data_IF_877118270789
#
_entry.id   IF_877118270789
#
_cell.length_a   1.000
_cell.length_b   1.000
_cell.length_c   1.000
_cell.angle_alpha   90.00
_cell.angle_beta   90.00
_cell.angle_gamma   90.00
#
_symmetry.space_group_name_H-M   'P 1'
#
loop_
_entity.id
_entity.type
_entity.pdbx_description
1 polymer ?
#
# COMPACT_ATOMS: atom_id res chain seq x y z
N UNK A 1 34.14 -10.12 -16.27
CA UNK A 1 34.28 -8.68 -15.77
C UNK A 1 32.35 -8.40 -15.66
N UNK A 2 32.59 -8.05 -14.57
CA UNK A 2 31.27 -7.98 -14.03
C UNK A 2 30.50 -7.04 -14.58
N UNK A 3 29.06 -6.72 -14.97
CA UNK A 3 28.36 -5.52 -15.60
C UNK A 3 28.46 -4.31 -14.52
N UNK A 4 28.57 -3.02 -15.21
CA UNK A 4 28.37 -2.06 -14.95
C UNK A 4 27.38 -1.27 -15.09
N UNK A 5 26.91 -0.28 -14.06
CA UNK A 5 25.90 0.28 -14.27
C UNK A 5 25.87 1.25 -15.90
N UNK A 6 24.69 1.68 -16.71
CA UNK A 6 24.90 2.81 -17.27
C UNK A 6 26.00 3.73 -17.24
N UNK A 7 25.68 4.71 -15.60
CA UNK A 7 25.92 5.62 -15.18
C UNK A 7 27.76 5.07 -15.11
N UNK A 8 28.19 4.21 -14.80
CA UNK A 8 29.79 3.99 -14.94
C UNK A 8 30.17 3.71 -15.77
N UNK A 9 29.81 3.39 -17.14
CA UNK A 9 30.06 2.97 -18.67
C UNK A 9 29.52 4.31 -19.60
N UNK A 10 28.95 5.65 -19.17
CA UNK A 10 28.67 6.60 -19.99
C UNK A 10 30.35 7.24 -20.67
N UNK A 11 30.53 6.57 -21.83
CA UNK A 11 31.16 7.80 -22.49
C UNK A 11 30.74 8.94 -23.25
N UNK A 12 31.13 10.12 -22.97
CA UNK A 12 30.39 11.42 -23.65
C UNK A 12 30.01 11.29 -24.77
N UNK A 13 28.78 12.10 -25.00
CA UNK A 13 27.68 11.36 -26.16
C UNK A 13 28.63 12.40 -27.30
N UNK A 14 28.29 11.31 -28.63
CA UNK A 14 28.86 11.50 -30.12
C UNK A 14 27.60 11.48 -30.78
N UNK A 15 27.44 12.78 -31.76
CA UNK A 15 26.16 13.18 -32.63
C UNK A 15 26.85 12.14 -33.75
N UNK A 16 25.87 10.69 -33.90
CA UNK A 16 25.51 9.91 -35.45
C UNK A 16 24.27 9.14 -35.26
N UNK A 17 23.55 10.08 -36.02
CA UNK A 17 22.21 9.10 -36.03
C UNK A 17 22.15 7.56 -36.41
N UNK A 18 22.17 6.63 -36.65
CA UNK A 18 22.29 5.57 -37.05
C UNK A 18 20.52 5.15 -37.52
N UNK A 19 19.70 4.73 -38.15
CA UNK A 19 18.32 4.52 -38.97
C UNK A 19 18.22 3.07 -38.12
N UNK A 20 17.26 3.44 -37.50
CA UNK A 20 16.53 1.89 -36.84
C UNK A 20 15.91 0.52 -38.05
N UNK A 21 16.56 -0.54 -38.06
CA UNK A 21 16.25 -1.59 -38.30
C UNK A 21 14.96 -2.24 -37.21
N UNK A 22 13.59 -2.88 -37.57
CA UNK A 22 12.58 -3.16 -36.84
C UNK A 22 12.26 -4.24 -35.75
N UNK A 23 12.88 -5.25 -36.36
CA UNK A 23 13.39 -6.38 -35.28
C UNK A 23 14.71 -6.56 -34.67
N UNK A 24 14.52 -5.97 -33.14
CA UNK A 24 14.57 -6.51 -31.87
C UNK A 24 14.52 -5.20 -31.20
N UNK A 25 13.23 -4.64 -30.39
CA UNK A 25 13.24 -3.77 -29.73
C UNK A 25 12.77 -5.10 -28.52
N UNK A 26 13.91 -4.69 -28.09
CA UNK A 26 14.43 -6.04 -26.62
C UNK A 26 13.47 -6.30 -25.49
N UNK A 27 13.32 -7.36 -25.76
CA UNK A 27 12.72 -7.87 -24.38
C UNK A 27 13.36 -7.28 -22.93
N UNK A 28 14.81 -6.86 -23.39
CA UNK A 28 14.80 -6.61 -21.74
C UNK A 28 14.97 -5.31 -21.64
N UNK A 29 14.10 -4.19 -22.50
CA UNK A 29 13.33 -3.00 -22.60
C UNK A 29 11.66 -3.06 -21.32
N UNK A 30 11.54 -4.08 -21.83
CA UNK A 30 9.88 -4.22 -21.13
C UNK A 30 9.70 -4.57 -20.59
N UNK A 31 10.92 -5.72 -19.75
CA UNK A 31 10.60 -6.95 -18.73
C UNK A 31 10.95 -6.38 -17.25
N UNK A 32 10.02 -6.66 -16.33
CA UNK A 32 9.94 -6.69 -15.22
C UNK A 32 10.18 -8.38 -14.07
N UNK A 33 11.16 -7.87 -13.42
CA UNK A 33 10.59 -9.27 -12.55
C UNK A 33 9.28 -9.79 -11.79
N UNK A 34 8.52 -10.78 -11.62
CA UNK A 34 7.33 -10.92 -11.28
C UNK A 34 6.79 -10.99 -10.32
N UNK A 35 7.54 -10.80 -9.09
CA UNK A 35 7.49 -10.34 -7.55
C UNK A 35 7.91 -9.35 -7.54
N UNK A 36 7.69 -9.01 -5.62
CA UNK A 36 8.20 -8.20 -5.24
C UNK A 36 7.35 -6.46 -5.03
N UNK A 37 7.69 -5.50 -4.79
CA UNK A 37 7.08 -3.78 -5.23
C UNK A 37 8.04 -3.57 -6.33
N UNK A 38 7.77 -2.93 -7.37
CA UNK A 38 8.95 -2.28 -8.87
C UNK A 38 8.73 -0.68 -8.05
N UNK A 39 9.98 -0.55 -8.42
CA UNK A 39 10.72 1.09 -8.42
C UNK A 39 11.94 1.44 -9.06
N UNK A 40 12.62 2.78 -8.90
CA UNK A 40 13.50 3.18 -9.91
C UNK A 40 14.30 3.63 -8.80
N UNK A 41 15.63 4.17 -9.75
CA UNK A 41 16.62 5.15 -9.26
C UNK A 41 17.08 5.96 -10.17
N UNK A 42 17.08 6.80 -10.19
CA UNK A 42 17.34 8.30 -10.67
C UNK A 42 18.52 9.35 -10.00
N UNK A 43 19.10 9.97 -11.30
CA UNK A 43 19.91 11.34 -11.20
C UNK A 43 19.94 12.53 -11.75
N UNK A 44 20.49 12.95 -12.37
CA UNK A 44 21.11 13.99 -12.66
C UNK A 44 20.93 13.79 -14.67
N UNK A 45 21.43 12.64 -14.62
CA UNK A 45 21.08 11.93 -16.04
C UNK A 45 20.20 11.87 -16.57
N UNK A 46 18.61 12.15 -15.56
CA UNK A 46 17.26 11.71 -15.84
C UNK A 46 16.87 13.13 -16.29
N UNK A 47 17.22 14.57 -15.83
CA UNK A 47 16.48 15.43 -15.49
C UNK A 47 14.94 15.75 -15.15
N UNK A 48 14.55 16.14 -15.39
CA UNK A 48 13.21 16.49 -15.35
C UNK A 48 12.31 15.06 -15.66
N UNK A 49 11.16 14.36 -14.42
CA UNK A 49 10.45 13.09 -14.81
C UNK A 49 9.37 13.02 -14.87
N UNK A 50 8.56 12.63 -15.75
CA UNK A 50 6.87 12.26 -15.74
C UNK A 50 6.59 11.48 -14.64
N UNK A 51 6.61 11.83 -13.40
CA UNK A 51 6.29 10.68 -12.27
C UNK A 51 5.09 9.89 -12.22
N UNK A 52 3.71 10.57 -12.91
CA UNK A 52 2.72 9.89 -12.98
C UNK A 52 2.79 8.81 -14.20
N UNK A 53 3.42 8.91 -14.61
CA UNK A 53 4.03 7.82 -15.91
C UNK A 53 4.76 6.71 -15.43
N UNK A 54 5.45 6.90 -14.40
CA UNK A 54 6.26 5.84 -13.89
C UNK A 54 5.66 4.95 -12.75
N UNK A 55 4.48 5.83 -12.34
CA UNK A 55 3.32 5.15 -11.53
C UNK A 55 2.82 4.01 -12.24
N UNK A 56 2.23 4.96 -13.42
CA UNK A 56 1.30 4.07 -14.15
C UNK A 56 2.10 2.96 -14.92
N UNK A 57 3.22 2.83 -14.70
CA UNK A 57 4.13 1.81 -15.22
C UNK A 57 4.29 0.44 -13.99
N UNK A 58 3.53 0.86 -13.09
CA UNK A 58 3.63 0.11 -11.77
C UNK A 58 4.90 0.07 -10.53
N UNK A 59 5.37 1.42 -10.25
CA UNK A 59 6.54 1.66 -10.26
C UNK A 59 5.76 2.04 -8.68
N UNK A 60 6.74 2.31 -7.23
CA UNK A 60 5.77 2.41 -5.86
C UNK A 60 6.73 2.74 -4.89
N UNK A 61 8.15 2.82 -5.45
CA UNK A 61 9.34 3.73 -4.65
C UNK A 61 10.10 4.21 -5.52
N UNK A 62 10.95 5.30 -5.23
CA UNK A 62 12.02 5.77 -5.82
C UNK A 62 13.41 6.29 -4.74
N UNK A 63 14.73 6.08 -4.97
CA UNK A 63 15.71 6.09 -4.59
C UNK A 63 16.18 7.32 -5.68
N UNK A 64 16.68 8.47 -5.18
CA UNK A 64 17.49 9.68 -5.90
C UNK A 64 18.99 10.11 -5.26
N UNK A 65 19.53 10.16 -6.60
CA UNK A 65 20.99 10.59 -6.04
C UNK A 65 21.25 12.22 -5.32
N UNK A 66 21.25 12.42 -4.39
CA UNK A 66 21.32 13.35 -3.50
C UNK A 66 22.61 14.30 -3.87
N UNK A 67 24.25 13.21 -3.79
CA UNK A 67 25.55 14.20 -3.38
C UNK A 67 26.22 12.76 -4.13
N UNK A 68 27.21 13.13 -4.17
CA UNK A 68 28.35 12.61 -4.43
C UNK A 68 30.03 12.89 -4.16
N UNK A 69 30.89 12.58 -3.38
CA UNK A 69 32.20 12.86 -2.69
C UNK A 69 31.43 13.97 -1.69
N UNK A 70 32.39 14.90 -1.07
CA UNK A 70 31.44 15.79 -0.41
C UNK A 70 31.68 17.43 -1.14
N UNK A 71 31.03 17.29 -2.34
CA UNK A 71 31.60 18.54 -3.38
C UNK A 71 29.99 18.31 -4.44
N UNK A 72 29.61 17.43 -4.62
CA UNK A 72 28.79 17.36 -5.69
C UNK A 72 27.43 17.09 -4.77
N UNK A 73 26.08 17.93 -5.40
CA UNK A 73 24.85 17.50 -5.19
C UNK A 73 24.21 18.22 -6.62
N UNK A 74 22.12 17.05 -6.52
CA UNK A 74 21.89 16.73 -7.56
C UNK A 74 21.18 18.33 -7.94
N UNK A 75 21.26 18.62 -8.88
CA UNK A 75 20.42 19.84 -8.97
C UNK A 75 18.83 19.59 -9.41
N UNK A 76 18.50 18.71 -9.57
CA UNK A 76 17.34 17.89 -9.91
C UNK A 76 16.65 17.40 -8.48
N UNK A 77 17.20 16.95 -7.30
CA UNK A 77 17.20 16.37 -6.23
C UNK A 77 16.00 16.73 -5.93
N UNK A 78 15.50 18.28 -5.57
CA UNK A 78 14.31 18.40 -5.06
C UNK A 78 12.88 17.73 -5.58
N UNK A 79 12.87 18.36 -7.13
CA UNK A 79 12.21 17.98 -7.90
C UNK A 79 11.90 16.40 -8.10
N UNK A 80 12.57 15.67 -8.42
CA UNK A 80 12.66 14.46 -8.56
C UNK A 80 12.09 13.71 -7.02
N UNK A 81 13.03 14.03 -6.11
CA UNK A 81 12.38 13.32 -4.55
C UNK A 81 10.79 13.67 -4.29
N UNK A 82 10.74 15.37 -4.41
CA UNK A 82 9.49 15.48 -4.30
C UNK A 82 8.42 14.41 -5.26
N UNK A 83 8.79 14.81 -6.42
CA UNK A 83 7.59 14.32 -8.06
C UNK A 83 7.50 13.25 -7.15
N UNK A 84 8.27 11.81 -7.01
CA UNK A 84 8.01 10.77 -6.59
C UNK A 84 6.83 10.91 -5.36
N UNK A 85 7.03 11.64 -4.57
CA UNK A 85 6.02 11.52 -3.27
C UNK A 85 4.85 11.66 -3.77
N UNK A 86 4.70 12.92 -4.67
CA UNK A 86 3.42 13.91 -5.11
C UNK A 86 2.12 13.21 -6.15
N UNK A 87 3.12 11.78 -6.45
CA UNK A 87 2.35 11.08 -7.31
C UNK A 87 2.02 9.67 -5.74
N UNK A 88 2.64 9.49 -5.04
CA UNK A 88 2.37 8.50 -3.63
C UNK A 88 3.32 7.23 -3.40
N UNK A 89 4.24 7.28 -4.43
CA UNK A 89 5.64 6.71 -4.02
C UNK A 89 6.52 7.41 -2.72
N UNK A 90 6.81 5.22 -2.22
CA UNK A 90 7.93 5.41 -1.05
C UNK A 90 9.29 6.15 -1.94
N UNK A 91 10.25 6.98 -0.97
CA UNK A 91 11.60 7.43 -1.57
C UNK A 91 12.55 7.21 -0.96
N UNK A 92 13.16 7.19 -1.13
CA UNK A 92 14.88 7.64 -0.56
C UNK A 92 16.09 8.48 -0.98
N UNK A 93 16.58 8.57 -0.53
CA UNK A 93 18.04 9.29 -1.01
C UNK A 93 19.11 8.34 -1.12
N UNK A 94 20.05 8.31 -2.29
CA UNK A 94 21.20 8.13 -2.24
C UNK A 94 22.70 8.67 -2.55
N UNK A 95 23.77 8.27 -1.92
CA UNK A 95 25.05 8.96 -2.25
C UNK A 95 26.09 8.14 -2.69
N UNK A 96 26.53 8.46 -4.16
CA UNK A 96 27.37 7.72 -4.76
C UNK A 96 29.37 8.50 -3.92
N UNK A 97 29.28 7.31 -3.54
CA UNK A 97 30.77 7.73 -2.76
C UNK A 97 32.36 7.57 -3.46
N UNK A 98 33.25 8.99 -3.03
CA UNK A 98 34.30 8.88 -3.70
C UNK A 98 35.21 8.49 -2.22
N UNK A 99 35.31 7.31 -2.11
CA UNK A 99 36.37 6.77 -0.84
C UNK A 99 37.78 7.48 -1.21
N UNK A 100 38.32 7.37 -1.64
CA UNK A 100 39.64 8.12 -1.77
C UNK A 100 40.34 9.70 -1.83
N UNK A 101 39.22 10.28 -1.83
CA UNK A 101 38.42 11.74 -1.82
C UNK A 101 39.30 12.03 -0.38
N UNK A 102 38.10 11.37 0.38
CA UNK A 102 37.60 12.33 1.52
C UNK A 102 36.96 11.01 2.43
N UNK A 103 37.31 10.85 4.33
CA UNK A 103 36.35 9.86 5.03
C UNK A 103 35.68 9.66 4.89
N UNK A 104 34.91 8.45 5.10
CA UNK A 104 33.64 8.22 5.21
C UNK A 104 32.62 9.21 5.93
N UNK A 105 33.04 9.40 7.14
CA UNK A 105 32.55 10.34 7.79
C UNK A 105 32.14 11.83 7.17
N UNK A 106 32.77 12.29 6.88
CA UNK A 106 33.01 13.36 5.95
C UNK A 106 32.00 13.46 4.88
N UNK A 107 31.83 12.42 4.22
CA UNK A 107 30.96 11.99 3.06
C UNK A 107 29.21 11.56 3.46
N UNK A 108 29.26 10.85 4.71
CA UNK A 108 28.15 10.64 5.20
C UNK A 108 27.16 11.99 5.59
N UNK A 109 28.24 12.74 6.60
CA UNK A 109 27.99 14.28 7.03
C UNK A 109 27.12 15.16 5.86
N UNK A 110 27.95 14.85 4.72
CA UNK A 110 27.68 15.96 3.61
C UNK A 110 26.04 15.01 3.09
N UNK A 111 26.20 13.76 3.13
CA UNK A 111 24.97 13.33 2.49
C UNK A 111 23.95 14.01 3.36
N UNK A 112 24.08 13.69 4.46
CA UNK A 112 22.54 13.51 5.35
C UNK A 112 22.19 15.35 5.43
N UNK A 113 23.47 16.10 5.40
CA UNK A 113 22.91 17.53 5.68
C UNK A 113 22.27 17.96 3.95
N UNK A 114 22.26 16.92 3.06
CA UNK A 114 22.12 18.09 1.88
C UNK A 114 21.06 16.78 0.96
N UNK A 115 20.31 16.09 1.92
CA UNK A 115 19.16 14.75 1.53
C UNK A 115 19.21 14.01 1.56
N UNK A 116 20.49 13.59 2.53
CA UNK A 116 20.51 11.94 2.61
C UNK A 116 19.76 11.73 4.52
N UNK A 117 18.88 12.67 4.51
CA UNK A 117 18.10 12.37 5.54
C UNK A 117 17.13 11.58 6.12
N UNK A 118 16.76 10.78 7.05
CA UNK A 118 15.29 9.76 7.77
C UNK A 118 14.62 10.34 8.21
N UNK A 119 13.03 9.95 8.13
CA UNK A 119 12.36 10.29 9.15
C UNK A 119 11.34 9.37 9.29
N UNK A 120 10.74 9.04 10.17
CA UNK A 120 9.58 7.80 10.40
C UNK A 120 8.45 8.27 9.96
N UNK A 121 8.14 8.39 8.56
CA UNK A 121 7.22 9.23 8.33
C UNK A 121 6.04 7.96 7.36
N UNK A 122 6.90 6.49 7.29
CA UNK A 122 6.88 5.91 6.74
C UNK A 122 7.03 5.92 4.67
N UNK A 123 7.29 7.09 4.43
CA UNK A 123 7.36 7.07 3.54
C UNK A 123 8.91 7.40 3.18
N UNK A 124 9.68 7.69 3.95
CA UNK A 124 11.38 7.93 4.31
C UNK A 124 12.24 6.54 3.92
N UNK A 125 12.63 5.95 3.26
CA UNK A 125 13.41 5.31 3.72
C UNK A 125 14.73 5.35 3.66
N UNK A 126 15.62 4.43 4.54
CA UNK A 126 16.80 4.64 4.83
C UNK A 126 17.63 5.45 4.02
N UNK A 127 18.92 6.03 4.33
CA UNK A 127 19.66 6.35 3.22
C UNK A 127 20.13 5.30 2.83
N UNK A 128 21.09 5.63 1.05
CA UNK A 128 21.55 4.15 0.69
C UNK A 128 23.58 5.02 0.56
N UNK A 129 24.30 4.14 0.75
CA UNK A 129 25.68 4.12 0.52
C UNK A 129 25.82 3.33 -1.05
N UNK A 130 26.15 4.32 -1.99
CA UNK A 130 26.30 3.47 -3.09
C UNK A 130 27.40 3.60 -3.51
N UNK A 131 28.63 2.11 -2.88
CA UNK A 131 29.70 1.97 -3.04
C UNK A 131 29.68 0.59 -4.34
N UNK A 132 30.44 1.71 -4.97
CA UNK A 132 30.77 0.79 -6.50
C UNK A 132 31.80 1.03 -7.59
N UNK A 133 31.79 0.32 -8.64
CA UNK A 133 33.12 0.46 -9.13
C UNK A 133 33.59 1.84 -9.58
N UNK A 134 34.71 2.30 -9.39
CA UNK A 134 35.03 3.66 -9.81
C UNK A 134 35.06 4.30 -10.71
N UNK A 135 33.78 5.55 -11.20
CA UNK A 135 33.67 5.88 -12.60
C UNK A 135 34.68 6.66 -12.96
N UNK A 136 35.86 7.06 -12.55
CA UNK A 136 37.01 7.65 -12.57
C UNK A 136 38.35 6.83 -12.85
N UNK A 137 38.17 5.60 -13.15
CA UNK A 137 39.30 4.91 -13.38
C UNK A 137 40.10 5.51 -14.44
N UNK A 138 41.77 5.36 -13.31
CA UNK A 138 43.10 6.38 -14.17
C UNK A 138 42.60 7.76 -14.67
N UNK A 139 41.51 8.37 -13.79
CA UNK A 139 41.66 9.96 -14.25
C UNK A 139 42.23 10.80 -13.33
N UNK A 140 42.52 11.92 -13.43
CA UNK A 140 42.96 12.80 -12.90
C UNK A 140 41.94 13.97 -12.97
N UNK A 141 41.41 14.67 -12.48
CA UNK A 141 40.40 15.62 -12.64
C UNK A 141 40.78 17.06 -11.86
N UNK A 142 41.05 17.78 -11.96
CA UNK A 142 41.54 19.48 -11.11
C UNK A 142 42.58 19.06 -10.49
N UNK A 143 43.48 18.50 -10.75
CA UNK A 143 45.13 18.16 -10.29
C UNK A 143 44.92 16.91 -8.91
N UNK A 144 43.54 15.81 -8.64
CA UNK A 144 43.38 14.86 -7.94
C UNK A 144 43.18 13.71 -8.94
N UNK A 145 44.00 12.05 -8.79
CA UNK A 145 44.06 11.22 -9.50
C UNK A 145 43.21 10.25 -8.77
N UNK A 146 41.63 9.96 -9.40
CA UNK A 146 41.31 9.19 -8.96
C UNK A 146 41.25 7.39 -8.67
N UNK A 147 43.05 6.97 -8.80
CA UNK A 147 43.18 5.84 -8.65
C UNK A 147 42.70 4.63 -9.56
N UNK A 148 42.37 3.37 -9.25
CA UNK A 148 42.04 2.03 -9.99
C UNK A 148 40.18 1.85 -10.04
N UNK A 149 40.31 0.65 -10.16
CA UNK A 149 38.51 0.27 -10.17
C UNK A 149 38.47 -0.05 -8.28
N UNK A 150 39.56 0.25 -7.35
CA UNK A 150 39.29 -0.04 -6.30
C UNK A 150 39.39 1.32 -6.00
N UNK A 151 40.08 2.27 -6.40
CA UNK A 151 40.11 4.12 -5.54
C UNK A 151 41.35 4.04 -5.50
N UNK A 152 42.68 2.87 -5.98
CA UNK A 152 43.98 2.67 -5.34
C UNK A 152 43.60 2.81 -3.62
N UNK A 153 42.77 2.00 -3.31
CA UNK A 153 42.50 1.52 -1.58
C UNK A 153 43.06 0.13 -1.56
N UNK A 154 43.02 -0.10 -0.47
CA UNK A 154 43.12 -1.88 -0.20
C UNK A 154 41.86 -1.95 0.70
N UNK A 155 41.76 -3.68 0.09
CA UNK A 155 40.59 -4.13 1.00
C UNK A 155 40.31 -3.76 2.46
N UNK A 156 41.34 -3.58 3.30
CA UNK A 156 41.05 -2.91 4.84
C UNK A 156 40.33 -1.75 4.83
N UNK A 157 41.20 -0.84 3.93
CA UNK A 157 40.77 0.75 4.32
C UNK A 157 39.48 0.83 3.79
N UNK A 158 38.99 0.23 2.17
CA UNK A 158 38.12 0.42 2.22
C UNK A 158 37.02 -0.14 2.73
N UNK A 159 36.93 -1.32 3.46
CA UNK A 159 36.50 -1.70 5.05
C UNK A 159 36.09 -0.46 5.75
N UNK A 160 37.31 0.05 6.47
CA UNK A 160 36.89 0.41 7.50
C UNK A 160 35.84 2.07 7.03
N UNK A 161 36.41 2.13 5.88
CA UNK A 161 35.66 3.66 5.17
C UNK A 161 33.99 3.55 5.34
N UNK A 162 33.51 2.06 4.95
CA UNK A 162 31.70 1.88 4.94
C UNK A 162 31.55 1.80 6.41
N UNK A 163 32.58 1.39 7.20
CA UNK A 163 31.92 1.42 8.91
C UNK A 163 32.20 2.60 9.36
N UNK A 164 33.33 3.83 8.66
CA UNK A 164 33.20 5.32 9.27
C UNK A 164 32.24 5.87 8.65
N UNK A 165 31.38 5.60 7.55
CA UNK A 165 30.72 6.41 6.44
C UNK A 165 29.27 5.80 7.63
N UNK A 166 28.89 4.14 7.20
CA UNK A 166 27.78 3.78 7.94
C UNK A 166 27.29 4.26 9.90
N UNK A 167 28.64 4.15 10.01
CA UNK A 167 28.06 4.23 11.87
C UNK A 167 27.88 5.87 12.26
N UNK A 168 28.43 6.64 10.95
CA UNK A 168 28.22 8.44 10.88
C UNK A 168 26.54 8.37 10.38
N UNK A 169 26.27 7.97 9.13
CA UNK A 169 25.07 7.95 8.75
C UNK A 169 23.93 7.50 10.26
N UNK A 170 24.12 6.08 10.58
CA UNK A 170 23.49 5.51 11.96
C UNK A 170 23.75 6.82 12.76
N UNK A 171 24.18 7.45 13.66
CA UNK A 171 24.28 8.20 14.53
C UNK A 171 23.68 9.78 14.35
N UNK A 172 23.30 10.50 12.95
CA UNK A 172 22.89 11.22 12.29
C UNK A 172 21.07 11.30 11.77
N UNK A 173 21.68 9.82 11.62
CA UNK A 173 19.73 9.46 11.33
C UNK A 173 18.78 8.78 11.96
N UNK A 174 19.79 7.58 13.03
CA UNK A 174 19.13 6.45 13.89
C UNK A 174 19.33 5.29 12.82
N UNK A 175 19.32 5.13 11.43
CA UNK A 175 19.40 3.95 10.37
C UNK A 175 20.76 3.54 9.93
N UNK A 176 21.38 2.64 10.24
CA UNK A 176 22.19 2.23 9.29
C UNK A 176 21.80 2.45 7.70
N UNK A 177 22.50 3.15 6.56
CA UNK A 177 22.90 2.56 5.30
C UNK A 177 22.11 1.85 5.00
N UNK A 178 21.39 1.61 3.60
CA UNK A 178 21.44 0.72 2.88
C UNK A 178 22.73 0.58 1.52
N UNK A 179 23.43 -0.59 1.78
CA UNK A 179 24.77 -0.62 1.13
C UNK A 179 24.39 -1.13 -0.37
N UNK A 180 24.44 0.08 -1.42
CA UNK A 180 24.26 -0.34 -2.85
C UNK A 180 25.94 -0.95 -3.12
N UNK A 181 25.76 -2.00 -4.17
CA UNK A 181 26.90 -2.84 -4.44
C UNK A 181 26.66 -3.59 -5.48
N UNK A 182 27.79 -4.15 -6.42
CA UNK A 182 27.95 -4.69 -7.44
C UNK A 182 28.53 -6.17 -6.52
N UNK A 183 28.31 -7.38 -6.72
CA UNK A 183 28.50 -8.66 -6.01
C UNK A 183 30.15 -9.08 -6.34
N UNK A 184 30.60 -8.56 -7.70
CA UNK A 184 32.40 -8.98 -8.47
C UNK A 184 32.87 -7.69 -7.72
N UNK A 185 32.42 -6.75 -7.62
CA UNK A 185 33.27 -5.39 -7.30
C UNK A 185 33.47 -5.31 -5.67
N UNK A 186 32.08 -5.42 -5.01
CA UNK A 186 32.71 -5.85 -3.66
C UNK A 186 33.58 -7.04 -3.35
N UNK A 187 33.23 -8.69 -3.86
CA UNK A 187 34.46 -9.24 -4.19
C UNK A 187 35.65 -9.14 -4.20
N UNK A 188 36.11 -8.32 -5.15
CA UNK A 188 37.59 -7.67 -6.15
C UNK A 188 38.13 -7.04 -5.24
N UNK A 189 37.30 -5.93 -4.45
CA UNK A 189 37.97 -4.66 -3.99
C UNK A 189 37.70 -4.38 -2.46
N UNK A 190 36.95 -5.22 -1.78
CA UNK A 190 36.45 -5.26 -0.25
C UNK A 190 37.25 -6.93 -0.13
N UNK A 191 37.36 -7.85 -0.71
CA UNK A 191 37.93 -9.32 -0.33
C UNK A 191 37.05 -9.99 0.40
N UNK A 192 35.22 -9.38 -0.06
CA UNK A 192 34.10 -9.85 0.67
C UNK A 192 34.13 -10.03 2.19
N UNK A 193 34.35 -9.10 3.25
CA UNK A 193 34.23 -9.29 4.32
C UNK A 193 33.35 -9.40 4.90
N UNK A 194 32.62 -9.96 6.40
CA UNK A 194 32.16 -10.05 7.16
C UNK A 194 31.76 -8.65 8.32
N UNK A 195 30.77 -8.88 8.86
CA UNK A 195 30.09 -7.92 9.94
C UNK A 195 29.38 -6.81 8.96
N UNK A 196 28.82 -6.96 7.56
CA UNK A 196 28.04 -6.09 7.50
C UNK A 196 26.19 -6.67 7.19
N UNK A 197 25.95 -7.74 7.89
CA UNK A 197 24.67 -8.19 7.57
C UNK A 197 23.68 -7.50 8.34
N UNK A 198 23.60 -6.44 9.10
CA UNK A 198 23.10 -5.27 9.51
C UNK A 198 22.68 -4.13 8.75
N UNK A 199 23.41 -3.61 7.39
CA UNK A 199 23.12 -3.26 6.81
C UNK A 199 22.03 -3.98 5.56
N UNK A 200 20.80 -3.36 5.12
CA UNK A 200 20.41 -3.39 4.06
C UNK A 200 21.05 -3.94 2.94
N UNK A 201 20.84 -4.52 2.35
CA UNK A 201 21.74 -4.82 0.56
C UNK A 201 20.59 -4.50 -0.72
N UNK A 202 21.42 -3.62 -1.25
CA UNK A 202 20.91 -3.10 -2.87
C UNK A 202 21.59 -3.78 -3.59
N UNK A 203 21.38 -4.86 -4.17
CA UNK A 203 22.09 -5.20 -5.26
C UNK A 203 22.04 -5.37 -6.71
N UNK A 204 23.29 -4.72 -7.16
CA UNK A 204 22.99 -4.53 -8.98
C UNK A 204 23.45 -5.70 -9.77
N UNK A 205 22.45 -6.17 -10.25
CA UNK A 205 23.07 -7.43 -11.13
C UNK A 205 22.15 -7.41 -12.41
N UNK A 206 22.13 -7.72 -13.02
CA UNK A 206 21.86 -7.29 -14.73
C UNK A 206 21.34 -8.32 -16.29
N UNK A 207 20.78 -9.68 -15.36
CA UNK A 207 20.57 -11.16 -16.01
C UNK A 207 20.90 -10.97 -17.72
N UNK A 208 21.35 -11.44 -18.47
CA UNK A 208 21.35 -11.56 -20.14
C UNK A 208 20.05 -11.69 -20.71
N UNK A 209 19.00 -12.54 -19.59
CA UNK A 209 17.97 -12.60 -19.97
C UNK A 209 16.95 -12.46 -18.80
N UNK A 210 15.60 -12.38 -19.01
CA UNK A 210 14.33 -12.21 -18.31
C UNK A 210 14.60 -13.24 -16.70
N UNK A 211 14.73 -13.55 -15.56
CA UNK A 211 14.30 -13.96 -14.43
C UNK A 211 14.11 -13.32 -13.05
N UNK A 212 13.44 -14.31 -12.37
CA UNK A 212 13.05 -13.66 -11.14
C UNK A 212 14.52 -14.14 -9.94
N UNK A 213 15.89 -14.54 -10.65
CA UNK A 213 16.57 -14.22 -10.09
C UNK A 213 17.89 -13.47 -10.22
N UNK A 214 18.18 -12.50 -9.03
CA UNK A 214 19.48 -12.13 -8.81
C UNK A 214 20.57 -12.48 -9.15
N UNK A 215 20.78 -13.60 -8.71
CA UNK A 215 22.13 -14.79 -8.55
C UNK A 215 22.84 -14.41 -7.06
N UNK A 216 24.04 -14.18 -7.87
CA UNK A 216 24.64 -14.07 -5.59
C UNK A 216 24.93 -13.05 -5.04
N UNK A 217 25.08 -13.01 -4.05
CA UNK A 217 25.04 -12.02 -3.15
C UNK A 217 26.82 -12.02 -2.53
N UNK A 218 27.07 -10.85 -2.17
CA UNK A 218 28.24 -10.84 -1.20
C UNK A 218 28.15 -12.28 0.20
N UNK A 219 28.08 -13.20 0.19
CA UNK A 219 27.68 -13.98 0.84
C UNK A 219 28.51 -14.01 2.72
N UNK A 220 29.49 -13.26 2.63
CA UNK A 220 30.79 -13.36 3.86
C UNK A 220 29.63 -12.45 4.57
N UNK A 221 28.41 -11.72 4.13
CA UNK A 221 27.66 -10.71 4.90
C UNK A 221 25.93 -10.98 4.97
N UNK A 222 25.87 -11.69 3.53
CA UNK A 222 24.39 -10.97 3.22
C UNK A 222 23.73 -12.23 2.92
N UNK A 223 23.15 -13.46 3.30
CA UNK A 223 22.04 -14.54 2.80
C UNK A 223 21.30 -13.80 1.63
N UNK A 224 20.75 -12.84 1.86
CA UNK A 224 19.83 -12.32 0.45
C UNK A 224 19.75 -10.59 0.72
N UNK A 225 18.96 -10.21 -0.09
CA UNK A 225 19.22 -8.65 -0.55
C UNK A 225 17.70 -8.17 -0.13
N UNK A 226 17.75 -6.98 0.40
CA UNK A 226 16.58 -6.04 0.17
C UNK A 226 15.87 -5.85 -0.87
N UNK A 227 16.84 -5.15 -1.93
CA UNK A 227 16.57 -4.19 -3.26
C UNK A 227 17.42 -5.25 -4.79
N UNK A 228 16.65 -5.11 -5.43
CA UNK A 228 17.26 -5.70 -6.79
C UNK A 228 17.68 -4.68 -7.72
N UNK A 229 18.37 -4.01 -8.27
CA UNK A 229 18.79 -3.68 -9.47
C UNK A 229 19.34 -4.56 -10.84
N UNK A 230 17.75 -4.36 -11.48
CA UNK A 230 17.63 -5.77 -12.13
C UNK A 230 18.07 -5.37 -13.72
N UNK A 231 17.98 -3.79 -13.89
CA UNK A 231 18.11 -3.51 -15.40
C UNK A 231 19.00 -2.09 -15.44
N UNK A 232 19.53 -1.58 -15.77
CA UNK A 232 20.00 0.01 -16.30
C UNK A 232 19.35 0.51 -17.95
N UNK A 233 18.30 -0.49 -18.47
CA UNK A 233 17.86 0.18 -19.45
C UNK A 233 16.69 0.87 -19.52
N UNK A 234 15.49 0.22 -18.28
CA UNK A 234 14.30 -0.04 -18.29
C UNK A 234 13.79 -1.09 -17.63
N UNK A 235 12.30 -1.13 -17.91
CA UNK A 235 11.32 -0.34 -18.44
C UNK A 235 11.36 1.06 -17.65
N UNK A 236 11.79 1.25 -16.41
CA UNK A 236 11.50 2.48 -15.68
C UNK A 236 12.31 3.47 -16.18
N UNK A 237 12.56 4.60 -15.84
CA UNK A 237 13.33 5.73 -15.81
C UNK A 237 14.47 5.54 -15.09
N UNK A 238 15.65 5.92 -15.00
CA UNK A 238 17.01 5.75 -14.91
C UNK A 238 16.78 4.20 -14.65
N UNK A 239 17.75 3.63 -13.40
CA UNK A 239 17.80 2.19 -13.50
C UNK A 239 16.34 1.44 -12.98
N UNK A 240 15.96 0.19 -13.18
CA UNK A 240 15.03 -0.20 -12.52
C UNK A 240 15.21 -1.11 -11.66
N UNK A 241 14.45 -1.05 -10.90
CA UNK A 241 14.52 -2.21 -9.26
C UNK A 241 13.45 -2.38 -9.10
N UNK A 242 13.42 -4.13 -8.00
CA UNK A 242 12.33 -4.58 -7.41
C UNK A 242 13.09 -4.92 -5.74
N UNK A 243 12.08 -4.15 -5.38
CA UNK A 243 12.00 -4.71 -3.69
C UNK A 243 11.92 -5.84 -2.93
N UNK A 244 12.73 -6.79 -2.50
CA UNK A 244 12.28 -8.10 -1.72
C UNK A 244 11.01 -8.40 -1.28
N UNK A 245 9.81 -8.43 -1.26
CA UNK A 245 8.71 -8.36 -0.67
C UNK A 245 7.54 -7.71 -0.63
N UNK A 246 6.51 -7.53 -0.04
CA UNK A 246 5.03 -7.23 -0.16
C UNK A 246 5.26 -5.47 -0.35
N UNK A 247 4.15 -4.19 -0.53
CA UNK A 247 4.32 -3.20 -0.34
C UNK A 247 4.14 -2.92 1.67
N UNK A 248 3.76 -3.85 2.23
CA UNK A 248 3.75 -3.52 3.50
C UNK A 248 5.01 -3.72 4.09
N UNK A 249 6.00 -4.60 4.14
CA UNK A 249 7.35 -4.87 4.46
C UNK A 249 8.15 -3.22 3.68
N UNK A 250 7.87 -2.94 2.61
CA UNK A 250 8.59 -1.72 1.79
C UNK A 250 8.15 -0.57 2.93
N UNK A 251 6.91 -0.31 3.11
CA UNK A 251 6.64 0.66 4.48
C UNK A 251 7.22 0.59 5.04
N UNK A 252 7.03 -0.62 5.89
CA UNK A 252 8.11 -0.39 7.22
C UNK A 252 9.43 -0.44 7.37
N UNK A 253 10.07 -1.15 6.05
CA UNK A 253 11.36 -0.61 5.64
C UNK A 253 11.86 1.12 5.96
N UNK A 254 10.76 1.90 5.23
CA UNK A 254 10.35 3.54 5.15
C UNK A 254 10.17 3.64 6.75
N UNK A 255 9.61 3.33 7.36
CA UNK A 255 9.02 3.44 8.86
C UNK A 255 9.77 2.81 10.10
N UNK A 256 9.88 3.34 11.56
CA UNK A 256 10.13 2.97 12.42
C UNK A 256 8.51 2.17 13.04
N UNK A 257 8.12 1.45 12.78
CA UNK A 257 7.13 1.71 13.44
C UNK A 257 6.92 0.52 15.04
N UNK A 258 6.89 0.68 16.06
CA UNK A 258 7.36 0.16 17.24
C UNK A 258 5.91 -0.62 17.66
N UNK A 259 5.85 -1.03 18.40
CA UNK A 259 4.57 -1.95 19.57
C UNK A 259 5.00 -1.43 20.66
N UNK A 260 4.21 -0.43 21.17
CA UNK A 260 4.07 -0.60 22.78
C UNK A 260 3.67 -1.52 23.29
N UNK A 261 4.61 -2.22 23.64
CA UNK A 261 4.49 -3.12 24.72
C UNK A 261 3.82 -3.09 26.16
N UNK A 262 3.41 -2.02 26.60
CA UNK A 262 2.94 -1.52 27.72
C UNK A 262 1.49 -1.02 27.55
N UNK A 263 0.99 -0.74 26.27
CA UNK A 263 -0.25 -0.31 25.77
C UNK A 263 -1.05 -1.80 25.67
N UNK A 264 -2.36 -1.15 25.41
CA UNK A 264 -3.40 -2.28 25.50
C UNK A 264 -3.51 -3.40 24.34
N UNK A 265 -2.99 -2.22 23.07
CA UNK A 265 -2.97 -2.72 21.51
C UNK A 265 -1.81 -3.96 21.24
N UNK A 266 -0.76 -3.32 22.59
CA UNK A 266 0.57 -3.87 22.67
C UNK A 266 0.71 -5.00 23.27
N UNK A 267 -0.15 -4.85 24.40
CA UNK A 267 -0.46 -5.99 25.19
C UNK A 267 -1.57 -7.36 24.14
N UNK A 268 -2.04 -7.05 23.71
CA UNK A 268 -2.95 -7.48 22.82
C UNK A 268 -2.28 -8.68 21.40
N UNK A 269 -1.37 -7.89 20.99
CA UNK A 269 -0.14 -8.39 19.94
C UNK A 269 0.50 -8.94 20.49
N UNK A 270 1.28 -8.68 21.37
CA UNK A 270 1.87 -9.80 22.30
C UNK A 270 1.17 -11.51 22.06
N UNK A 271 0.13 -11.37 22.71
CA UNK A 271 -0.63 -12.32 23.35
C UNK A 271 -1.31 -12.95 22.13
N UNK A 272 -1.29 -12.38 20.93
CA UNK A 272 -1.40 -12.50 19.72
C UNK A 272 -0.37 -13.45 18.65
N UNK A 273 0.69 -13.67 19.12
CA UNK A 273 1.80 -14.26 19.06
C UNK A 273 2.69 -13.19 18.26
N UNK A 274 2.67 -11.84 18.56
CA UNK A 274 3.73 -11.04 18.36
C UNK A 274 3.60 -10.71 16.34
N UNK A 275 5.08 -10.63 16.25
CA UNK A 275 5.18 -10.34 14.78
C UNK A 275 5.00 -11.34 14.14
N UNK A 276 5.00 -12.88 14.13
CA UNK A 276 4.74 -14.04 13.50
C UNK A 276 3.23 -14.47 13.81
N UNK A 277 2.93 -14.09 15.28
CA UNK A 277 1.50 -13.73 15.26
C UNK A 277 0.38 -12.94 14.13
N UNK A 278 -1.06 -13.37 14.58
CA UNK A 278 -2.27 -13.43 14.16
C UNK A 278 -1.97 -11.34 13.44
N UNK A 279 -1.63 -10.55 13.94
CA UNK A 279 -1.53 -9.42 14.04
C UNK A 279 -0.43 -9.08 12.79
N UNK A 280 0.47 -9.87 12.43
CA UNK A 280 1.88 -9.48 11.93
C UNK A 280 2.76 -8.63 12.31
N UNK A 281 3.31 -7.75 11.38
CA UNK A 281 4.51 -6.42 12.55
C UNK A 281 3.24 -5.27 11.86
N UNK A 282 4.06 -4.53 12.35
CA UNK A 282 3.54 -2.83 12.99
C UNK A 282 3.66 -2.64 11.16
N UNK A 283 2.83 -1.65 10.57
CA UNK A 283 2.74 -0.82 9.80
C UNK A 283 2.53 0.55 9.80
N UNK A 284 2.18 1.15 11.28
CA UNK A 284 2.15 2.47 11.53
C UNK A 284 2.66 2.25 13.37
N UNK A 285 2.77 4.12 13.71
CA UNK A 285 3.04 3.99 15.14
C UNK A 285 1.57 3.28 15.56
N UNK A 286 1.58 3.80 17.01
CA UNK A 286 -0.14 3.36 17.83
C UNK A 286 -0.03 5.16 17.76
N UNK A 287 -1.44 5.65 17.07
CA UNK A 287 -1.83 7.14 17.76
C UNK A 287 -2.77 7.16 18.14
N UNK A 288 -3.30 8.24 19.35
CA UNK A 288 -4.70 8.10 20.22
C UNK A 288 -5.29 9.23 19.71
N UNK A 289 -6.47 9.43 19.75
CA UNK A 289 -7.42 10.06 20.02
C UNK A 289 -8.09 10.22 21.57
N UNK A 290 -9.33 11.42 21.81
CA UNK A 290 -9.48 11.47 22.62
C UNK A 290 -10.55 10.59 23.21
N UNK A 291 -10.81 9.51 21.82
CA UNK A 291 -11.98 8.47 22.35
C UNK A 291 -11.68 7.30 22.17
N UNK A 292 -10.16 6.96 21.18
CA UNK A 292 -9.91 5.66 20.85
C UNK A 292 -8.15 5.84 20.57
N UNK A 293 -7.35 4.57 20.77
CA UNK A 293 -6.13 4.31 20.04
C UNK A 293 -6.05 3.73 18.63
N UNK A 294 -5.34 4.02 17.58
CA UNK A 294 -5.18 2.62 16.35
C UNK A 294 -3.87 2.86 16.47
N UNK A 295 -3.70 1.16 15.73
CA UNK A 295 -1.99 1.38 15.32
C UNK A 295 -2.39 -0.29 14.08
N UNK A 296 -2.22 0.38 13.38
CA UNK A 296 -2.06 -0.52 11.67
C UNK A 296 -0.59 -1.79 11.91
N UNK A 297 -1.14 -3.26 11.38
CA UNK A 297 0.07 -4.30 11.15
C UNK A 297 -0.51 -5.01 10.02
N UNK A 298 0.45 -5.81 9.67
CA UNK A 298 0.26 -6.33 8.19
C UNK A 298 -1.11 -7.33 8.00
N UNK A 299 -1.81 -7.92 9.01
CA UNK A 299 -3.31 -7.92 8.88
C UNK A 299 -4.01 -8.17 9.69
N UNK A 300 -3.76 -6.93 10.74
CA UNK A 300 -4.68 -6.28 11.68
C UNK A 300 -4.77 -4.76 11.49
N UNK A 301 -5.56 -4.23 11.40
CA UNK A 301 -6.30 -2.69 12.21
C UNK A 301 -6.66 -3.03 13.19
N UNK A 302 -5.88 -2.53 14.27
CA UNK A 302 -6.31 -3.05 15.87
C UNK A 302 -6.51 -1.37 16.62
N UNK A 303 -8.09 -1.48 17.55
CA UNK A 303 -8.53 -0.16 17.66
C UNK A 303 -8.82 -0.45 19.23
N UNK A 304 -8.30 0.41 20.44
CA UNK A 304 -8.38 0.44 21.72
C UNK A 304 -9.16 1.33 22.23
N UNK A 305 -10.20 1.20 23.01
CA UNK A 305 -11.39 2.00 23.50
C UNK A 305 -11.56 1.65 25.18
N UNK A 306 -11.83 2.47 25.62
CA UNK A 306 -11.85 2.60 27.36
C UNK A 306 -13.51 1.49 27.46
N UNK A 307 -14.59 1.45 26.43
CA UNK A 307 -15.71 1.02 26.51
C UNK A 307 -15.48 -1.07 25.77
N UNK A 308 -14.82 -0.85 25.14
CA UNK A 308 -14.58 -2.19 24.39
C UNK A 308 -13.26 -2.81 24.07
N UNK A 309 -11.98 -2.08 25.04
CA UNK A 309 -10.69 -2.86 25.28
C UNK A 309 -10.22 -2.71 23.67
N UNK A 310 -9.55 -3.96 23.24
CA UNK A 310 -9.04 -3.97 21.79
C UNK A 310 -9.54 -4.90 21.41
N UNK A 311 -9.99 -4.40 19.73
CA UNK A 311 -11.08 -4.66 18.47
C UNK A 311 -9.82 -5.09 17.45
N UNK A 312 -10.29 -5.56 16.70
CA UNK A 312 -9.31 -5.81 14.87
C UNK A 312 -10.36 -5.62 14.06
N UNK A 313 -10.07 -5.08 12.97
CA UNK A 313 -10.31 -5.52 11.40
C UNK A 313 -9.65 -6.07 10.44
N UNK A 314 -9.79 -7.28 10.19
CA UNK A 314 -8.86 -8.29 9.38
C UNK A 314 -8.45 -7.80 8.13
N UNK A 315 -7.76 -6.83 8.07
CA UNK A 315 -7.29 -6.14 7.10
C UNK A 315 -7.52 -7.04 5.13
N UNK A 316 -6.85 -8.23 5.46
CA UNK A 316 -6.61 -9.36 3.67
C UNK A 316 -8.37 -9.74 3.70
N UNK A 317 -9.03 -9.69 4.90
CA UNK A 317 -10.32 -9.74 4.36
C UNK A 317 -11.17 -8.99 3.82
N UNK A 318 -12.10 -9.17 2.92
CA UNK A 318 -13.22 -8.72 1.70
C UNK A 318 -13.75 -7.24 3.10
N UNK A 319 -14.40 -7.93 4.32
CA UNK A 319 -14.70 -6.14 5.04
C UNK A 319 -13.95 -5.12 5.56
N UNK A 320 -12.35 -5.69 5.48
CA UNK A 320 -11.51 -5.46 6.17
C UNK A 320 -10.81 -4.31 4.66
N UNK A 321 -10.77 -5.10 3.33
CA UNK A 321 -10.58 -3.96 2.12
C UNK A 321 -11.77 -2.97 1.59
N UNK A 322 -13.05 -3.19 1.98
CA UNK A 322 -14.03 -2.65 1.48
C UNK A 322 -14.06 -1.58 2.85
N UNK A 323 -13.17 -1.28 3.72
CA UNK A 323 -13.12 -0.44 4.85
C UNK A 323 -12.09 0.59 4.44
N UNK A 324 -11.19 0.20 4.37
CA UNK A 324 -10.24 0.83 3.71
C UNK A 324 -10.32 1.27 2.62
N UNK A 325 -10.34 0.67 1.60
CA UNK A 325 -11.31 1.35 0.30
C UNK A 325 -12.27 2.74 0.54
N UNK A 326 -12.83 2.58 1.31
CA UNK A 326 -13.63 3.64 2.08
C UNK A 326 -13.15 4.33 2.97
N UNK A 327 -11.96 4.63 3.10
CA UNK A 327 -10.71 5.90 3.75
C UNK A 327 -10.65 5.53 5.11
N UNK A 328 -11.04 4.11 5.94
CA UNK A 328 -10.74 3.39 6.66
C UNK A 328 -11.16 4.40 8.26
N UNK A 329 -10.14 4.64 9.00
CA UNK A 329 -11.00 5.29 10.45
C UNK A 329 -11.43 6.98 9.77
N UNK A 330 -10.68 7.35 8.50
CA UNK A 330 -11.16 8.63 7.82
C UNK A 330 -12.57 9.15 7.31
N UNK A 331 -13.12 7.65 6.92
CA UNK A 331 -14.40 7.07 6.36
C UNK A 331 -15.48 7.01 7.41
N UNK A 332 -16.55 7.75 7.00
CA UNK A 332 -17.99 7.62 7.51
C UNK A 332 -17.89 6.25 8.06
N UNK A 333 -17.29 5.07 8.36
CA UNK A 333 -17.61 4.00 9.00
C UNK A 333 -17.33 4.32 10.62
N UNK A 334 -16.10 4.81 10.21
CA UNK A 334 -15.08 4.90 11.69
C UNK A 334 -14.56 3.82 12.37
N UNK A 335 -13.94 3.82 13.16
CA UNK A 335 -13.52 2.70 14.16
C UNK A 335 -14.47 1.14 13.71
N UNK A 336 -13.71 0.07 14.31
CA UNK A 336 -14.46 -1.31 14.56
C UNK A 336 -14.76 -1.19 15.90
N UNK A 337 -15.80 -1.38 16.30
CA UNK A 337 -16.58 -1.64 17.84
C UNK A 337 -16.46 -2.99 18.45
N UNK A 338 -16.89 -4.16 17.02
CA UNK A 338 -16.06 -5.73 17.49
C UNK A 338 -14.77 -5.93 16.72
N UNK A 339 -15.06 -7.30 17.33
CA UNK A 339 -13.82 -8.55 16.08
C UNK A 339 -15.18 -9.00 15.01
N UNK A 340 -14.38 -8.83 13.65
CA UNK A 340 -15.43 -10.08 12.71
C UNK A 340 -15.66 -11.29 13.19
N UNK A 341 -16.94 -11.63 13.02
CA UNK A 341 -17.75 -12.70 13.01
C UNK A 341 -18.49 -13.45 12.32
N UNK A 342 -17.97 -14.85 11.78
CA UNK A 342 -18.35 -15.16 11.22
C UNK A 342 -19.69 -16.03 11.03
N UNK A 343 -20.82 -16.66 10.62
CA UNK A 343 -21.95 -17.96 10.62
C UNK A 343 -21.30 -18.77 8.92
N UNK A 344 -22.06 -19.29 9.32
CA UNK A 344 -22.36 -20.80 8.05
C UNK A 344 -22.27 -19.78 6.74
N UNK A 345 -22.95 -18.39 6.40
CA UNK A 345 -23.05 -18.43 5.25
C UNK A 345 -23.05 -16.68 4.95
N UNK A 346 -22.21 -16.02 6.21
CA UNK A 346 -22.48 -14.48 6.16
C UNK A 346 -20.77 -14.16 7.05
N UNK A 347 -20.49 -13.31 7.17
CA UNK A 347 -19.63 -12.56 8.29
C UNK A 347 -19.93 -11.33 8.01
N UNK A 348 -20.12 -10.52 9.68
CA UNK A 348 -20.19 -9.21 9.65
C UNK A 348 -19.21 -8.38 10.75
N UNK A 349 -19.10 -6.87 10.81
CA UNK A 349 -18.18 -6.75 12.14
C UNK A 349 -19.14 -5.06 12.05
N UNK A 350 -18.87 -4.60 13.25
CA UNK A 350 -19.79 -3.85 13.60
C UNK A 350 -18.53 -2.26 13.71
N UNK A 351 -19.26 -1.73 12.85
CA UNK A 351 -17.90 -0.21 12.84
C UNK A 351 -18.98 0.72 13.60
N UNK A 352 -18.41 2.40 14.01
CA UNK A 352 -19.32 3.04 14.76
C UNK A 352 -20.65 3.71 13.96
N UNK A 353 -20.73 3.36 13.23
CA UNK A 353 -21.72 4.53 12.17
C UNK A 353 -22.57 2.78 11.48
N UNK A 354 -21.66 2.15 11.51
CA UNK A 354 -22.31 1.02 10.11
C UNK A 354 -21.82 -0.84 10.68
N UNK A 355 -23.17 -1.39 10.41
CA UNK A 355 -22.32 -3.30 10.52
C UNK A 355 -22.12 -3.22 8.91
N UNK A 356 -21.20 -3.92 8.93
CA UNK A 356 -20.27 -4.48 7.25
C UNK A 356 -21.07 -5.91 7.64
N UNK A 357 -21.70 -6.23 6.13
CA UNK A 357 -22.50 -7.88 6.28
C UNK A 357 -21.56 -8.66 4.72
N UNK A 358 -20.50 -9.34 5.02
CA UNK A 358 -20.00 -10.29 3.57
C UNK A 358 -21.10 -11.06 3.25
N UNK A 359 -20.91 -11.68 2.19
CA UNK A 359 -21.55 -12.53 1.94
C UNK A 359 -20.92 -13.05 0.35
N UNK A 360 -20.92 -14.76 0.20
CA UNK A 360 -20.64 -14.72 -1.04
C UNK A 360 -21.26 -14.41 -2.61
N UNK A 361 -22.29 -14.09 -2.58
CA UNK A 361 -23.53 -13.76 -3.19
C UNK A 361 -23.09 -12.15 -3.58
N UNK A 362 -23.28 -11.72 -2.64
CA UNK A 362 -23.24 -9.97 -2.77
C UNK A 362 -22.40 -8.93 -2.15
N UNK A 363 -20.92 -9.81 -2.03
CA UNK A 363 -19.56 -9.19 -1.55
C UNK A 363 -20.55 -8.21 0.02
N UNK A 364 -19.28 -7.67 0.18
CA UNK A 364 -19.75 -6.78 1.86
C UNK A 364 -20.93 -5.29 1.43
N UNK A 365 -22.03 -5.57 1.91
CA UNK A 365 -23.17 -4.67 2.33
C UNK A 365 -23.22 -4.31 3.61
N UNK A 366 -23.87 -2.68 3.85
CA UNK A 366 -23.70 -1.80 5.02
C UNK A 366 -25.06 -1.93 5.33
N UNK A 367 -25.64 -1.54 6.59
CA UNK A 367 -26.41 -1.21 8.03
C UNK A 367 -25.57 -0.21 8.08
N UNK A 368 -26.37 1.42 7.60
CA UNK A 368 -26.57 2.45 8.19
C UNK A 368 -26.81 2.53 9.76
N UNK A 369 -26.67 1.89 10.68
CA UNK A 369 -26.94 1.56 11.99
C UNK A 369 -27.30 3.06 12.62
N UNK A 370 -27.45 4.38 12.48
CA UNK A 370 -27.89 5.59 13.28
C UNK A 370 -29.33 5.68 11.98
N UNK A 371 -29.33 5.21 10.90
CA UNK A 371 -30.06 5.80 10.05
C UNK A 371 -31.60 4.97 9.93
N UNK A 372 -33.04 5.53 9.93
CA UNK A 372 -34.13 5.33 10.37
C UNK A 372 -34.20 3.51 9.53
N UNK A 373 -33.59 3.08 8.51
CA UNK A 373 -33.84 1.81 7.99
C UNK A 373 -33.20 0.66 8.68
N UNK A 374 -31.97 0.85 9.00
CA UNK A 374 -30.78 0.23 9.76
C UNK A 374 -31.66 -0.37 10.89
N UNK A 375 -32.38 0.87 11.94
CA UNK A 375 -33.21 0.87 13.08
C UNK A 375 -34.10 0.37 12.68
N UNK A 376 -34.73 0.17 12.36
CA UNK A 376 -36.37 -0.69 11.58
C UNK A 376 -35.99 -2.00 11.22
N UNK A 377 -35.02 -2.42 10.95
CA UNK A 377 -34.52 -3.31 10.11
C UNK A 377 -33.80 -4.53 11.82
N UNK A 378 -32.73 -3.59 12.66
CA UNK A 378 -32.47 -4.18 13.86
C UNK A 378 -33.63 -4.60 14.54
N UNK A 379 -35.03 -3.58 15.16
CA UNK A 379 -35.83 -3.76 15.78
C UNK A 379 -37.35 -5.23 15.22
N UNK A 380 -36.53 -5.38 13.90
CA UNK A 380 -37.08 -6.62 12.98
C UNK A 380 -36.77 -7.85 13.62
N UNK A 381 -35.70 -7.84 14.34
CA UNK A 381 -34.64 -9.09 14.57
C UNK A 381 -33.52 -9.10 13.78
N UNK A 382 -33.15 -8.09 13.25
CA UNK A 382 -31.60 -8.27 11.89
C UNK A 382 -31.78 -9.53 10.75
N UNK A 383 -30.47 -10.20 10.94
CA UNK A 383 -30.24 -11.36 10.05
C UNK A 383 -31.33 -12.37 10.72
N UNK A 384 -31.83 -12.31 11.36
CA UNK A 384 -32.86 -13.54 12.17
C UNK A 384 -34.52 -13.09 11.79
N UNK A 385 -34.56 -11.77 11.13
CA UNK A 385 -35.71 -11.07 10.84
C UNK A 385 -36.34 -11.72 9.84
N UNK A 386 -37.73 -11.58 9.00
CA UNK A 386 -38.48 -12.13 7.54
C UNK A 386 -37.44 -11.41 6.56
N UNK A 387 -36.26 -10.04 6.97
CA UNK A 387 -36.11 -9.09 6.21
C UNK A 387 -34.90 -10.11 5.54
N UNK A 388 -34.01 -10.68 6.58
CA UNK A 388 -33.00 -11.51 6.08
C UNK A 388 -31.83 -10.56 6.21
N UNK A 389 -30.91 -10.48 5.19
CA UNK A 389 -29.43 -10.21 4.91
C UNK A 389 -29.42 -8.96 4.16
N UNK A 390 -28.78 -7.89 4.17
CA UNK A 390 -28.23 -7.14 3.27
C UNK A 390 -27.96 -7.51 2.47
N UNK A 391 -29.11 -7.00 0.66
CA UNK A 391 -28.41 -7.53 -0.39
C UNK A 391 -27.86 -6.21 -1.05
N UNK A 392 -28.33 -4.65 -0.57
CA UNK A 392 -27.61 -3.71 -1.21
C UNK A 392 -26.80 -2.96 0.16
N UNK A 393 -26.13 -1.95 -0.14
CA UNK A 393 -26.05 -0.52 0.56
C UNK A 393 -27.61 0.62 0.60
N UNK A 394 -27.26 1.04 1.23
CA UNK A 394 -28.97 2.20 1.75
C UNK A 394 -28.34 2.88 0.37
N UNK A 395 -29.39 3.58 -0.24
CA UNK A 395 -29.11 4.57 -1.23
C UNK A 395 -30.26 5.43 -1.45
N UNK A 396 -29.89 6.86 -1.12
CA UNK A 396 -31.33 7.88 -1.21
C UNK A 396 -31.07 8.74 -2.15
N UNK A 397 -32.72 8.61 -2.92
CA UNK A 397 -32.83 9.06 -3.93
C UNK A 397 -33.83 10.01 -3.64
N UNK A 398 -33.79 11.58 -4.45
CA UNK A 398 -34.66 12.57 -4.16
C UNK A 398 -34.70 12.91 -2.26
N UNK A 399 -36.01 12.79 -1.96
CA UNK A 399 -36.90 12.55 -0.57
C UNK A 399 -36.97 11.09 -0.02
N UNK A 400 -36.20 9.90 -0.50
CA UNK A 400 -36.54 8.94 -0.17
C UNK A 400 -34.79 8.27 -0.05
N UNK A 401 -35.20 7.56 0.72
CA UNK A 401 -34.02 6.49 1.27
C UNK A 401 -34.45 4.98 1.24
N UNK A 402 -34.03 4.13 0.42
CA UNK A 402 -34.07 2.39 0.24
C UNK A 402 -32.74 1.46 0.56
N UNK A 403 -33.14 0.57 0.80
CA UNK A 403 -32.04 -0.72 1.37
C UNK A 403 -32.40 -1.95 0.63
N UNK A 404 -32.34 -2.77 -0.39
CA UNK A 404 -32.53 -4.25 -0.24
C UNK A 404 -31.86 -4.94 0.76
N UNK A 405 -33.20 -6.21 0.96
CA UNK A 405 -32.61 -7.33 1.67
C UNK A 405 -32.86 -8.46 0.85
N UNK A 406 -32.46 -9.65 1.39
CA UNK A 406 -32.77 -10.84 0.71
C UNK A 406 -34.07 -11.17 0.45
N UNK A 407 -35.47 -10.50 1.67
CA UNK A 407 -36.75 -11.10 1.60
C UNK A 407 -37.78 -9.76 1.08
N UNK A 408 -37.10 -8.68 1.77
CA UNK A 408 -38.09 -7.18 1.37
C UNK A 408 -36.70 -6.10 0.94
N UNK A 409 -37.84 -4.86 0.25
CA UNK A 409 -37.05 -3.40 0.22
C UNK A 409 -37.61 -2.66 1.13
N UNK A 410 -36.58 -2.18 1.85
CA UNK A 410 -37.35 -1.29 3.08
C UNK A 410 -36.98 -0.10 2.16
N UNK A 411 -38.07 1.01 2.39
CA UNK A 411 -38.41 2.48 1.80
C UNK A 411 -38.14 3.25 3.17
N UNK A 412 -37.71 4.42 3.53
CA UNK A 412 -37.87 5.56 4.04
C UNK A 412 -38.01 7.15 3.74
N UNK A 413 -39.20 7.98 4.08
CA UNK A 413 -38.84 9.36 4.15
C UNK A 413 -39.35 9.85 5.01
N UNK A 414 -39.26 11.25 5.24
CA UNK A 414 -39.50 12.11 6.57
C UNK A 414 -40.95 11.85 6.77
N UNK A 415 -41.94 12.02 6.02
CA UNK A 415 -42.92 11.80 6.37
C UNK A 415 -43.74 10.03 6.60
N UNK A 416 -43.64 9.05 6.15
CA UNK A 416 -43.76 7.82 6.61
C UNK A 416 -43.10 7.19 7.11
N UNK A 417 -41.93 7.37 7.86
CA UNK A 417 -40.84 5.96 8.70
C UNK A 417 -41.05 5.13 7.85
N UNK A 418 -40.17 3.72 7.94
CA UNK A 418 -39.80 2.59 7.44
C UNK A 418 -40.96 2.49 6.98
N UNK A 419 -41.20 1.58 5.84
CA UNK A 419 -42.09 0.57 4.86
C UNK A 419 -41.29 -0.67 4.36
N UNK A 420 -41.74 -1.55 4.05
CA UNK A 420 -41.11 -2.64 3.25
C UNK A 420 -42.16 -3.35 2.52
N UNK A 421 -41.42 -3.73 1.45
CA UNK A 421 -42.00 -4.28 -0.19
C UNK A 421 -41.38 -5.52 0.44
N UNK A 422 -42.78 -6.82 0.04
CA UNK A 422 -42.05 -8.21 0.91
C UNK A 422 -41.69 -8.72 -1.08
N UNK A 423 -40.62 -8.79 -1.09
CA UNK A 423 -40.06 -8.48 -2.88
C UNK A 423 -40.04 -9.89 -3.54
N UNK A 424 -40.61 -11.03 -2.78
CA UNK A 424 -40.58 -12.54 -3.23
C UNK A 424 -42.10 -12.45 -3.39
N UNK A 425 -42.77 -11.38 -2.70
CA UNK A 425 -44.77 -11.58 -2.90
C UNK A 425 -45.09 -10.81 -4.56
N UNK A 426 -46.09 -11.31 -4.79
CA UNK A 426 -46.52 -10.86 -5.96
C UNK A 426 -47.00 -9.27 -6.11
N UNK A 427 -47.46 -8.63 -4.73
CA UNK A 427 -47.79 -7.28 -5.03
C UNK A 427 -46.65 -6.36 -5.19
N UNK A 428 -45.45 -6.72 -4.31
CA UNK A 428 -44.46 -6.34 -4.48
C UNK A 428 -42.93 -6.87 -5.87
N UNK A 429 -44.02 -7.41 -6.58
CA UNK A 429 -43.54 -7.87 -8.24
C UNK A 429 -44.04 -7.26 -9.26
N UNK A 430 -45.52 -7.12 -8.98
CA UNK A 430 -46.30 -6.06 -9.89
C UNK A 430 -46.15 -4.58 -9.87
N UNK A 431 -45.72 -4.56 -8.19
CA UNK A 431 -45.35 -2.85 -8.03
C UNK A 431 -43.85 -2.38 -9.00
N UNK A 432 -43.04 -3.06 -8.78
CA UNK A 432 -41.52 -3.54 -9.55
C UNK A 432 -41.56 -3.38 -10.95
N UNK A 433 -42.23 -4.28 -11.60
CA UNK A 433 -42.70 -4.22 -13.00
C UNK A 433 -42.99 -2.97 -13.61
N UNK A 434 -44.10 -2.15 -12.39
CA UNK A 434 -44.52 -1.04 -13.32
C UNK A 434 -43.93 0.15 -12.96
N UNK A 435 -42.70 0.16 -12.61
CA UNK A 435 -41.38 1.30 -12.20
C UNK A 435 -41.38 1.59 -10.59
N UNK A 436 -42.07 0.39 -9.73
CA UNK A 436 -41.79 1.10 -8.35
C UNK A 436 -42.22 2.61 -8.06
N UNK A 437 -41.49 3.19 -7.27
CA UNK A 437 -41.73 3.91 -6.66
C UNK A 437 -42.02 5.61 -7.48
N UNK A 438 -41.40 4.76 -8.83
CA UNK A 438 -42.11 6.10 -10.08
C UNK A 438 -43.28 5.38 -10.77
N UNK A 439 -44.33 4.23 -10.32
CA UNK A 439 -45.38 4.27 -10.73
C UNK A 439 -46.76 4.93 -10.58
N UNK A 440 -47.47 4.53 -10.90
CA UNK A 440 -48.53 5.20 -10.70
C UNK A 440 -49.26 4.95 -9.22
N UNK A 441 -48.46 3.63 -8.60
CA UNK A 441 -49.37 3.74 -7.35
C UNK A 441 -48.40 4.23 -5.91
N UNK A 442 -46.99 5.02 -6.59
CA UNK A 442 -46.39 5.91 -5.62
C UNK A 442 -45.40 4.97 -4.46
N UNK A 443 -45.14 5.64 -3.79
CA UNK A 443 -44.42 4.72 -2.32
C UNK A 443 -45.35 3.99 -1.73
N UNK A 444 -44.92 2.96 -1.14
CA UNK A 444 -45.23 2.52 0.07
C UNK A 444 -45.77 3.12 1.33
N UNK A 445 -46.72 2.98 1.41
CA UNK A 445 -47.41 3.67 2.60
C UNK A 445 -47.77 2.82 4.30
N UNK A 446 -47.51 1.51 3.90
CA UNK A 446 -47.77 0.61 4.55
C UNK A 446 -46.70 -0.48 4.88
N UNK A 447 -46.60 -0.99 5.89
CA UNK A 447 -46.18 -2.61 5.44
C UNK A 447 -47.66 -3.92 4.67
N UNK A 448 -46.94 -4.55 4.35
CA UNK A 448 -47.92 -5.90 3.75
C UNK A 448 -48.55 -6.64 4.73
N UNK A 449 -49.75 -6.41 4.84
CA UNK A 449 -50.52 -7.48 5.38
C UNK A 449 -51.03 -8.75 5.08
N UNK A 450 -51.16 -9.71 5.70
CA UNK A 450 -52.18 -10.94 5.16
C UNK A 450 -53.10 -11.45 6.61
N UNK A 451 -54.13 -11.03 5.79
CA UNK A 451 -54.93 -11.58 7.08
C UNK A 451 -54.67 -13.05 7.15
N UNK A 452 -54.33 -13.97 6.00
CA UNK A 452 -54.59 -15.67 5.71
C UNK A 452 -53.53 -15.65 4.78
N UNK A 453 -53.45 -16.62 4.23
CA UNK A 453 -52.66 -17.14 3.17
C UNK A 453 -53.68 -17.35 1.77
N UNK A 454 -54.80 -16.55 1.75
CA UNK A 454 -55.55 -16.16 0.92
C UNK A 454 -55.78 -14.95 0.97
N UNK A 455 -55.35 -14.16 1.31
CA UNK A 455 -55.61 -12.95 1.14
C UNK A 455 -54.70 -11.93 1.57
N UNK A 456 -53.58 -10.76 0.88
CA UNK A 456 -52.66 -10.21 1.51
C UNK A 456 -53.01 -8.54 0.81
N UNK A 457 -52.78 -7.66 1.36
CA UNK A 457 -53.00 -6.24 1.25
C UNK A 457 -51.89 -5.23 1.33
N UNK A 458 -51.45 -4.30 0.90
CA UNK A 458 -50.82 -3.08 0.88
C UNK A 458 -50.81 -1.86 0.48
N UNK A 459 -51.09 -0.78 1.32
CA UNK A 459 -51.39 0.52 0.49
C UNK A 459 -50.39 1.30 0.02
N UNK A 460 -50.25 2.18 -0.96
CA UNK A 460 -49.28 2.93 -1.83
C UNK A 460 -49.94 4.31 -1.52
N UNK A 461 -49.08 5.50 -1.89
CA UNK A 461 -49.63 6.57 -2.00
C UNK A 461 -51.02 7.25 -2.45
N UNK A 462 -51.27 6.19 -3.79
CA UNK A 462 -51.72 6.25 -4.67
C UNK A 462 -53.27 5.50 -4.96
N UNK A 463 -52.41 4.24 -4.25
CA UNK A 463 -53.53 2.96 -4.26
C UNK A 463 -53.09 2.01 -3.65
N UNK A 464 -54.49 1.63 -3.20
CA UNK A 464 -54.21 0.45 -2.26
C UNK A 464 -53.92 -1.18 -3.41
N UNK A 465 -53.21 -1.94 -2.65
CA UNK A 465 -53.07 -3.31 -4.00
C UNK A 465 -53.52 -4.18 -3.05
N UNK A 466 -53.96 -5.28 -3.65
CA UNK A 466 -54.82 -6.71 -3.30
C UNK A 466 -54.20 -7.90 -3.35
N UNK A 467 -54.18 -8.88 -3.05
CA UNK A 467 -53.85 -9.78 -3.23
C UNK A 467 -54.85 -10.99 -3.04
N UNK A 468 -55.01 -11.99 -4.15
CA UNK A 468 -55.87 -13.47 -3.66
C UNK A 468 -55.17 -14.32 -4.50
N UNK A 469 -55.20 -15.95 -3.75
CA UNK A 469 -54.86 -16.89 -4.85
C UNK A 469 -55.82 -16.60 -6.84
N UNK A 470 -56.87 -16.49 -6.67
CA UNK A 470 -58.06 -16.30 -7.51
C UNK A 470 -57.94 -15.17 -8.36
N UNK A 471 -57.64 -14.15 -8.12
CA UNK A 471 -57.54 -13.07 -8.72
C UNK A 471 -56.30 -12.05 -9.23
N UNK A 472 -54.77 -12.49 -8.73
CA UNK A 472 -53.65 -12.15 -8.76
C UNK A 472 -53.65 -11.09 -7.90
N UNK A 473 -52.86 -9.80 -8.07
CA UNK A 473 -53.00 -8.46 -7.57
C UNK A 473 -54.07 -7.55 -8.52
N UNK A 474 -54.39 -7.08 -7.83
CA UNK A 474 -55.44 -6.23 -7.97
C UNK A 474 -55.02 -4.69 -7.21
N UNK A 475 -55.50 -3.32 -8.11
CA UNK A 475 -55.78 -2.50 -7.29
C UNK A 475 -57.15 -1.54 -7.42
N UNK A 476 -57.24 -0.58 -6.16
CA UNK A 476 -57.89 0.00 -6.15
C UNK A 476 -57.47 1.98 -6.13
#
# INVERSE_FOLDING_TARGET
MGQRSARVTAAKPSESFKRLSIEALSAEQTWMPTFGVQGLDVSSHQGILDWQYQWNLGARFAYVKATEGNYYKNPYYSSQYQGARNVGMIRGAYHFAIPNWSSGADQARYFVQNGGGWSADGYTMPPVLDFEFNPYEGETINGFYFGNTCYNMSPAQLTSWVRDFGSTVRSMTGRLPVIYTNTSWWNQCLGNPAGFGDYPLWVASYPPSPTNNAGPVPTASWSNYSIWQYSSKGPLAGDSNVWNGDLAALKRFAGNFTVSTSGAIGSAWIAAGGANGLYGNATSNETCTSTYCVQTFERRAAFWTAAQGVKTVFIPGAIGQTWLAAGGTSSSWGHALDNEKCAANYCYQVFQTRTAYWTAANGVQTIFTPGAIGQAWLAAGGTGSDWGLPTSNERCIGNYCLQEFQRRTAYWTAEQWVKTIYTPGAIGSVWRAQGGTSSTWGMPTSNETCSSAVFCYQNFQYRRATWTPTAGVTVS
#
